data_IF_463184206044
#
_entry.id   IF_463184206044
#
_cell.length_a   1.000
_cell.length_b   1.000
_cell.length_c   1.000
_cell.angle_alpha   90.00
_cell.angle_beta   90.00
_cell.angle_gamma   90.00
#
_symmetry.space_group_name_H-M   'P 1'
#
loop_
_entity.id
_entity.type
_entity.pdbx_description
1 polymer ?
#
# COMPACT_ATOMS: atom_id res chain seq x y z
N UNK A 1 27.85 47.45 -37.76
CA UNK A 1 29.12 46.46 -37.19
C UNK A 1 28.53 45.69 -35.95
N UNK A 2 27.47 44.79 -35.87
CA UNK A 2 26.98 44.28 -34.98
C UNK A 2 28.02 43.10 -34.51
N UNK A 3 28.83 43.15 -34.09
CA UNK A 3 30.24 42.12 -33.67
C UNK A 3 29.63 41.36 -33.72
N UNK A 4 31.02 40.38 -33.74
CA UNK A 4 31.12 38.57 -33.27
C UNK A 4 30.43 38.55 -31.95
N UNK A 5 31.07 39.19 -31.37
CA UNK A 5 30.61 39.35 -29.81
C UNK A 5 29.28 39.03 -29.45
N UNK A 6 28.36 39.45 -30.07
CA UNK A 6 26.78 38.95 -29.73
C UNK A 6 26.36 38.31 -30.95
N UNK A 7 26.97 37.75 -32.04
CA UNK A 7 26.54 36.17 -32.51
C UNK A 7 27.12 34.97 -31.53
N UNK A 8 28.21 35.49 -30.73
CA UNK A 8 29.23 34.50 -30.15
C UNK A 8 28.39 34.40 -29.02
N UNK A 9 28.01 35.47 -27.92
CA UNK A 9 26.76 34.97 -26.98
C UNK A 9 25.36 34.21 -27.25
N UNK A 10 24.82 34.63 -28.32
CA UNK A 10 23.70 33.90 -28.76
C UNK A 10 24.16 32.47 -28.76
N UNK A 11 25.06 32.01 -29.47
CA UNK A 11 25.85 31.05 -29.37
C UNK A 11 25.81 29.61 -28.11
N UNK A 12 26.56 30.83 -27.79
CA UNK A 12 27.16 30.05 -25.86
C UNK A 12 25.53 29.83 -25.34
N UNK A 13 24.56 30.35 -25.57
CA UNK A 13 23.29 30.37 -24.71
C UNK A 13 22.59 29.44 -25.32
N UNK A 14 22.48 29.31 -26.40
CA UNK A 14 21.81 28.08 -27.32
C UNK A 14 22.62 26.65 -27.41
N UNK A 15 24.04 26.55 -27.07
CA UNK A 15 24.67 25.71 -26.52
C UNK A 15 24.55 24.89 -24.83
N UNK A 16 24.51 25.94 -24.30
CA UNK A 16 23.76 25.95 -22.79
C UNK A 16 22.70 25.05 -22.52
N UNK A 17 21.71 25.84 -23.25
CA UNK A 17 20.25 25.31 -22.77
C UNK A 17 19.87 23.64 -23.75
N UNK A 18 20.92 23.64 -24.23
CA UNK A 18 20.73 22.03 -25.30
C UNK A 18 21.91 21.45 -24.72
N UNK A 19 22.69 21.21 -23.55
CA UNK A 19 23.07 20.57 -22.32
C UNK A 19 22.49 20.44 -21.95
N UNK A 20 21.91 21.66 -20.67
CA UNK A 20 20.55 21.52 -20.37
C UNK A 20 19.52 20.51 -20.10
N UNK A 21 19.01 20.83 -21.46
CA UNK A 21 18.19 19.38 -21.99
C UNK A 21 18.69 18.01 -21.59
N UNK A 22 19.38 17.78 -22.76
CA UNK A 22 20.49 16.39 -21.94
C UNK A 22 20.61 16.20 -21.00
N UNK A 23 20.82 17.17 -20.06
CA UNK A 23 21.23 16.60 -18.55
C UNK A 23 20.03 16.50 -17.96
N UNK A 24 18.41 16.96 -18.39
CA UNK A 24 17.41 16.64 -17.74
C UNK A 24 17.37 15.87 -18.02
N UNK A 25 17.18 15.27 -19.50
CA UNK A 25 16.39 13.69 -19.93
C UNK A 25 16.86 13.00 -19.45
N UNK A 26 18.52 12.97 -18.95
CA UNK A 26 18.98 11.92 -18.27
C UNK A 26 18.75 11.98 -16.55
N UNK A 27 18.48 12.78 -16.35
CA UNK A 27 17.69 13.12 -15.08
C UNK A 27 16.34 12.54 -14.47
N UNK A 28 15.53 12.77 -15.32
CA UNK A 28 14.05 12.48 -16.13
C UNK A 28 14.09 10.63 -15.88
N UNK A 29 15.33 10.31 -16.49
CA UNK A 29 15.12 9.02 -17.29
C UNK A 29 15.51 8.06 -15.68
N UNK A 30 16.51 8.58 -15.36
CA UNK A 30 16.86 8.33 -13.93
C UNK A 30 15.85 8.37 -12.50
N UNK A 31 14.78 9.45 -12.72
CA UNK A 31 13.81 9.15 -11.91
C UNK A 31 12.81 8.24 -12.49
N UNK A 32 12.43 7.98 -13.36
CA UNK A 32 11.43 7.14 -13.86
C UNK A 32 12.13 5.38 -13.62
N UNK A 33 13.10 5.36 -13.78
CA UNK A 33 13.78 3.95 -13.10
C UNK A 33 13.58 3.63 -11.46
N UNK A 34 14.18 5.08 -11.19
CA UNK A 34 14.09 5.09 -9.58
C UNK A 34 12.21 4.95 -9.04
N UNK A 35 11.62 5.88 -9.49
CA UNK A 35 9.99 5.29 -9.16
C UNK A 35 9.47 4.03 -9.43
N UNK A 36 10.32 3.49 -10.57
CA UNK A 36 9.35 1.86 -10.78
C UNK A 36 9.87 1.02 -9.87
N UNK A 37 11.44 1.16 -9.10
CA UNK A 37 12.35 0.67 -8.07
C UNK A 37 11.34 0.65 -6.75
N UNK A 38 11.08 1.72 -6.70
CA UNK A 38 10.24 2.07 -4.98
C UNK A 38 8.61 1.12 -5.20
N UNK A 39 8.04 2.16 -6.28
CA UNK A 39 6.51 1.48 -6.59
C UNK A 39 7.06 -0.38 -6.29
N UNK A 40 8.00 -0.93 -7.10
CA UNK A 40 7.63 -2.37 -7.39
C UNK A 40 8.22 -2.91 -5.77
N UNK A 41 9.01 -2.25 -4.84
CA UNK A 41 8.90 -2.11 -3.66
C UNK A 41 7.75 -2.22 -2.59
N UNK A 42 7.04 -1.15 -2.85
CA UNK A 42 5.98 -0.88 -2.28
C UNK A 42 4.69 -2.10 -2.28
N UNK A 43 4.89 -2.24 -3.72
CA UNK A 43 3.99 -3.27 -3.61
C UNK A 43 4.31 -4.59 -3.15
N UNK A 44 5.64 -5.17 -3.01
CA UNK A 44 5.63 -5.85 -2.49
C UNK A 44 5.29 -6.32 -0.72
N UNK A 45 5.22 -5.17 -0.38
CA UNK A 45 5.17 -5.03 0.72
C UNK A 45 3.80 -4.53 1.30
N UNK A 46 3.02 -4.37 0.17
CA UNK A 46 1.55 -4.27 0.39
C UNK A 46 1.03 -5.87 0.13
N UNK A 47 1.63 -6.61 -0.71
CA UNK A 47 0.89 -7.66 -1.08
C UNK A 47 1.46 -8.95 0.19
N UNK A 48 2.45 -8.24 0.90
CA UNK A 48 2.59 -9.21 2.54
C UNK A 48 1.99 -8.80 3.43
N UNK A 49 1.26 -7.83 3.59
CA UNK A 49 0.59 -7.02 4.75
C UNK A 49 -1.05 -7.94 4.44
N UNK A 50 -1.24 -7.91 3.17
CA UNK A 50 -2.50 -8.21 2.23
C UNK A 50 -3.28 -9.77 2.53
N UNK A 51 -2.32 -10.56 2.01
CA UNK A 51 -1.83 -12.15 2.41
C UNK A 51 -2.19 -12.26 3.79
N UNK A 52 -1.65 -11.87 4.62
CA UNK A 52 -1.24 -11.96 6.10
C UNK A 52 -2.48 -11.32 6.99
N UNK A 53 -3.39 -10.76 6.03
CA UNK A 53 -4.76 -10.16 6.53
C UNK A 53 -5.82 -11.11 6.15
N UNK A 54 -5.36 -11.00 5.05
CA UNK A 54 -6.71 -12.07 4.65
C UNK A 54 -6.60 -13.23 5.59
N UNK A 55 -5.33 -14.16 5.79
CA UNK A 55 -5.13 -15.54 6.45
C UNK A 55 -5.97 -15.27 7.50
N UNK A 56 -5.45 -13.98 8.50
CA UNK A 56 -5.76 -13.84 9.95
C UNK A 56 -6.99 -13.39 9.83
N UNK A 57 -7.94 -12.90 8.97
CA UNK A 57 -9.53 -12.52 9.25
C UNK A 57 -9.91 -13.57 8.42
N UNK A 58 -9.75 -14.69 7.92
CA UNK A 58 -10.43 -16.05 7.81
C UNK A 58 -10.16 -16.59 8.85
N UNK A 59 -9.25 -17.10 9.35
CA UNK A 59 -8.94 -17.81 10.68
C UNK A 59 -9.94 -17.26 11.81
N UNK A 60 -9.99 -15.88 11.93
CA UNK A 60 -10.60 -15.46 13.07
C UNK A 60 -12.39 -15.65 12.84
N UNK A 61 -12.60 -15.00 11.51
CA UNK A 61 -14.11 -15.58 11.39
C UNK A 61 -14.16 -17.17 11.30
N UNK A 62 -13.20 -17.73 11.30
CA UNK A 62 -13.53 -19.75 11.45
C UNK A 62 -13.93 -19.70 12.62
N UNK A 63 -12.77 -19.44 13.91
CA UNK A 63 -13.09 -19.50 15.00
C UNK A 63 -14.33 -18.98 15.83
N UNK A 64 -14.72 -17.90 15.25
CA UNK A 64 -15.86 -17.13 15.74
C UNK A 64 -17.30 -17.63 15.18
N UNK A 65 -17.12 -18.91 14.02
CA UNK A 65 -18.27 -19.91 13.38
C UNK A 65 -18.30 -21.09 14.53
N UNK A 66 -17.01 -21.55 14.55
CA UNK A 66 -16.93 -22.92 16.00
C UNK A 66 -17.40 -22.29 17.04
N UNK A 67 -16.90 -21.06 17.61
CA UNK A 67 -17.54 -20.65 18.90
C UNK A 67 -18.97 -20.84 18.92
N UNK A 68 -19.65 -20.10 18.00
CA UNK A 68 -21.02 -19.86 17.79
C UNK A 68 -21.88 -21.25 17.68
N UNK A 69 -21.66 -22.16 17.43
CA UNK A 69 -21.82 -23.09 16.86
C UNK A 69 -21.70 -24.73 18.15
N UNK A 70 -20.82 -23.97 18.96
CA UNK A 70 -20.66 -24.70 20.66
C UNK A 70 -21.45 -23.96 21.69
N UNK A 71 -21.72 -22.86 21.69
CA UNK A 71 -22.61 -22.08 22.42
C UNK A 71 -24.11 -21.98 22.22
N UNK A 72 -24.42 -22.08 20.81
CA UNK A 72 -25.68 -22.88 20.13
C UNK A 72 -25.94 -24.09 20.76
N UNK A 73 -24.75 -25.11 20.67
CA UNK A 73 -25.25 -26.60 20.98
C UNK A 73 -25.20 -26.34 22.40
N UNK A 74 -24.69 -25.78 23.29
CA UNK A 74 -25.12 -25.75 24.75
C UNK A 74 -26.19 -25.19 25.29
N UNK A 75 -26.68 -24.33 24.50
CA UNK A 75 -27.92 -23.75 24.27
C UNK A 75 -29.08 -24.29 23.80
N UNK A 76 -29.00 -25.35 23.29
CA UNK A 76 -30.01 -26.17 22.84
C UNK A 76 -30.21 -27.39 23.88
N UNK A 77 -28.94 -27.45 24.52
CA UNK A 77 -29.39 -28.87 25.81
C UNK A 77 -29.36 -28.29 27.17
N UNK A 78 -29.72 -26.62 27.08
CA UNK A 78 -30.39 -26.04 28.44
C UNK A 78 -31.92 -26.07 28.67
N UNK A 79 -32.78 -26.19 29.66
CA UNK A 79 -33.73 -25.70 29.93
C UNK A 79 -33.84 -23.92 30.58
N UNK A 80 -35.27 -24.19 30.15
CA UNK A 80 -35.44 -22.05 30.30
C UNK A 80 -35.58 -21.99 31.71
N UNK A 81 -35.85 -23.25 33.08
CA UNK A 81 -35.66 -23.29 34.18
C UNK A 81 -34.11 -22.82 35.04
N UNK A 82 -33.21 -23.66 33.86
CA UNK A 82 -31.79 -23.27 34.26
C UNK A 82 -31.34 -22.14 33.82
N UNK A 83 -31.36 -21.88 32.40
CA UNK A 83 -31.24 -20.33 31.86
C UNK A 83 -31.60 -19.42 32.63
N UNK A 84 -32.58 -19.43 33.15
CA UNK A 84 -33.06 -18.18 34.19
C UNK A 84 -32.03 -18.49 35.09
N UNK A 85 -31.98 -19.57 36.24
CA UNK A 85 -30.98 -19.10 37.50
C UNK A 85 -29.80 -18.78 37.04
N UNK A 86 -29.07 -18.99 35.91
CA UNK A 86 -27.32 -18.50 35.46
C UNK A 86 -27.53 -16.92 35.09
N UNK A 87 -28.36 -16.87 34.25
CA UNK A 87 -28.66 -15.24 34.06
C UNK A 87 -29.19 -14.26 34.51
N UNK A 88 -29.75 -14.77 35.54
CA UNK A 88 -30.54 -13.85 36.61
C UNK A 88 -30.01 -14.16 38.06
N UNK A 89 -29.08 -13.97 38.62
CA UNK A 89 -28.89 -14.59 39.90
C UNK A 89 -29.78 -13.53 40.93
N UNK A 90 -30.50 -13.56 41.62
CA UNK A 90 -31.28 -13.19 42.87
C UNK A 90 -30.15 -12.48 43.67
#
# INVERSE_FOLDING_TARGET
>A
EETDEQRNSRLAVMGQRSQERRAEGTDEQRNSRLSAMVQHARERRLNVIEGQNQHQIQTFYAARTVLNRRTQLWRNGQSLSEMRRVVFPG
#
